data_IF_579082319097
#
_entry.id   IF_579082319097
#
_cell.length_a   1.000
_cell.length_b   1.000
_cell.length_c   1.000
_cell.angle_alpha   90.00
_cell.angle_beta   90.00
_cell.angle_gamma   90.00
#
_symmetry.space_group_name_H-M   'P 1'
#
loop_
_entity.id
_entity.type
_entity.pdbx_description
1 polymer ?
#
# COMPACT_ATOMS: atom_id res chain seq x y z
N UNK A 1 20.37 3.86 4.94
CA UNK A 1 21.15 3.03 5.09
C UNK A 1 21.81 2.19 4.35
N UNK A 2 20.53 1.48 3.49
CA UNK A 2 20.97 0.74 2.01
C UNK A 2 21.67 1.48 1.49
N UNK A 3 21.79 2.45 1.29
CA UNK A 3 22.33 3.70 -0.26
C UNK A 3 23.92 3.83 0.44
N UNK A 4 24.26 3.78 1.39
CA UNK A 4 25.40 3.84 2.43
C UNK A 4 26.21 2.45 1.90
N UNK A 5 24.89 1.03 2.05
CA UNK A 5 26.04 -0.26 1.55
C UNK A 5 26.06 -0.26 0.29
N UNK A 6 25.14 0.47 -0.62
CA UNK A 6 25.38 0.45 -1.99
C UNK A 6 26.67 0.94 -2.24
N UNK A 7 26.25 2.14 -1.76
CA UNK A 7 28.24 3.30 -1.93
C UNK A 7 29.32 3.04 -1.81
N UNK A 8 29.32 1.88 -0.64
CA UNK A 8 30.43 1.16 0.17
C UNK A 8 30.71 -0.16 -1.07
N UNK A 9 29.88 -0.98 -1.81
CA UNK A 9 30.03 -1.69 -2.72
C UNK A 9 30.42 -0.98 -3.92
N UNK A 10 30.13 -0.03 -4.72
CA UNK A 10 30.72 0.70 -5.66
C UNK A 10 31.99 1.12 -5.27
N UNK A 11 32.05 2.05 -4.29
CA UNK A 11 33.43 2.53 -3.82
C UNK A 11 34.96 0.99 -4.40
N UNK A 12 34.34 0.08 -3.32
CA UNK A 12 35.21 -0.69 -3.37
C UNK A 12 35.14 -1.59 -4.65
N UNK A 13 34.52 -1.76 -5.63
CA UNK A 13 34.42 -2.30 -7.02
C UNK A 13 35.18 -1.27 -7.85
N UNK A 14 35.01 0.03 -7.64
CA UNK A 14 36.25 1.20 -7.89
C UNK A 14 37.48 0.74 -8.17
N UNK A 15 37.81 0.81 -6.66
CA UNK A 15 38.95 0.94 -6.13
C UNK A 15 40.10 -0.79 -6.02
N UNK A 16 39.23 -1.73 -6.45
CA UNK A 16 39.63 -3.05 -6.84
C UNK A 16 39.88 -2.85 -8.27
N UNK A 17 38.79 -2.74 -9.13
CA UNK A 17 39.53 -1.92 -11.05
C UNK A 17 40.48 -1.37 -10.89
N UNK A 18 40.68 0.07 -10.26
CA UNK A 18 42.19 1.11 -10.47
C UNK A 18 43.34 0.20 -9.62
N UNK A 19 43.36 -0.59 -9.17
CA UNK A 19 44.48 -1.39 -8.28
C UNK A 19 44.87 -2.41 -9.31
N UNK A 20 43.94 -3.49 -10.22
CA UNK A 20 43.93 -4.41 -10.95
C UNK A 20 44.81 -3.47 -11.90
N UNK A 21 44.50 -2.32 -12.56
CA UNK A 21 45.11 -1.36 -13.64
C UNK A 21 46.63 -0.94 -13.40
N UNK A 22 46.79 -0.76 -11.99
CA UNK A 22 47.92 -0.15 -11.32
C UNK A 22 48.98 -1.27 -11.38
N UNK A 23 48.28 -2.34 -10.44
CA UNK A 23 49.65 -2.59 -9.96
C UNK A 23 49.43 -4.64 -10.85
N UNK A 24 49.39 -4.86 -11.52
CA UNK A 24 48.94 -6.27 -11.91
C UNK A 24 50.28 -7.49 -11.92
N UNK A 25 51.06 -7.34 -11.08
CA UNK A 25 51.93 -7.91 -10.27
C UNK A 25 51.43 -8.64 -9.32
N UNK A 26 51.01 -7.27 -7.79
CA UNK A 26 50.08 -8.07 -6.96
C UNK A 26 48.62 -7.88 -7.08
N UNK A 27 48.10 -9.52 -7.66
CA UNK A 27 46.31 -9.48 -7.61
C UNK A 27 45.27 -8.77 -6.32
N UNK A 28 44.35 -7.76 -6.93
CA UNK A 28 43.59 -7.71 -5.97
C UNK A 28 42.72 -9.33 -5.62
N UNK A 29 43.12 -10.03 -4.90
CA UNK A 29 42.50 -11.38 -5.15
C UNK A 29 41.91 -11.59 -3.64
N UNK A 30 40.63 -10.63 -3.52
CA UNK A 30 40.13 -10.66 -1.97
C UNK A 30 38.41 -11.36 -2.36
N UNK A 31 38.24 -12.58 -1.63
CA UNK A 31 36.80 -12.95 -2.15
C UNK A 31 35.59 -11.93 -1.51
N UNK A 32 35.21 -11.36 -3.06
CA UNK A 32 33.87 -10.39 -2.88
C UNK A 32 32.86 -10.81 -2.52
N UNK A 33 32.41 -12.33 -2.51
CA UNK A 33 30.89 -13.42 -1.91
C UNK A 33 31.50 -13.54 -0.79
N UNK A 34 32.70 -13.64 0.13
CA UNK A 34 32.65 -12.98 1.54
C UNK A 34 32.27 -12.35 2.36
N UNK A 35 33.29 -11.13 1.74
CA UNK A 35 33.20 -9.72 1.88
C UNK A 35 31.59 -9.36 2.05
N UNK A 36 31.05 -9.30 1.11
CA UNK A 36 29.42 -8.68 0.86
C UNK A 36 28.14 -9.81 0.91
N UNK A 37 28.44 -10.67 1.19
CA UNK A 37 27.64 -11.57 1.74
C UNK A 37 26.70 -11.11 3.14
N UNK A 38 27.54 -10.43 3.69
CA UNK A 38 26.64 -10.37 5.25
C UNK A 38 26.28 -8.75 5.15
N UNK A 39 26.80 -8.22 4.18
CA UNK A 39 26.50 -6.59 3.38
C UNK A 39 25.08 -6.99 2.80
N UNK A 40 24.82 -8.05 1.93
CA UNK A 40 23.81 -8.08 0.78
C UNK A 40 22.63 -8.81 2.38
N UNK A 41 23.08 -9.42 3.20
CA UNK A 41 21.99 -10.18 4.23
C UNK A 41 21.38 -9.09 5.04
N UNK A 42 22.41 -7.83 5.22
CA UNK A 42 21.86 -6.78 6.01
C UNK A 42 20.98 -6.25 5.25
N UNK A 43 20.92 -5.49 3.97
CA UNK A 43 20.47 -4.52 3.10
C UNK A 43 19.02 -5.35 2.97
N UNK A 44 19.36 -6.73 2.65
CA UNK A 44 18.00 -7.75 2.45
C UNK A 44 17.08 -7.38 4.01
N UNK A 45 18.20 -7.86 4.92
CA UNK A 45 17.00 -7.31 6.07
C UNK A 45 16.68 -5.83 6.47
N UNK A 46 17.04 -5.08 6.22
CA UNK A 46 16.57 -3.45 5.88
C UNK A 46 15.45 -3.32 5.18
N UNK A 47 15.25 -4.35 4.20
CA UNK A 47 13.98 -4.38 3.03
C UNK A 47 13.07 -4.66 3.72
N UNK A 48 13.00 -6.29 4.50
CA UNK A 48 12.08 -6.50 5.51
C UNK A 48 11.69 -5.38 6.60
N UNK A 49 12.72 -4.81 7.06
CA UNK A 49 12.03 -3.59 7.99
C UNK A 49 11.29 -2.74 7.67
N UNK A 50 11.32 -2.00 6.20
CA UNK A 50 11.01 -1.09 5.40
C UNK A 50 9.67 -1.93 5.12
N UNK A 51 9.47 -2.98 4.63
CA UNK A 51 8.20 -3.41 4.53
C UNK A 51 7.34 -3.76 5.69
N UNK A 52 7.87 -3.78 6.59
CA UNK A 52 6.99 -4.20 7.92
C UNK A 52 6.43 -2.44 8.38
N UNK A 53 7.37 -1.18 8.16
CA UNK A 53 7.11 -0.12 8.59
C UNK A 53 5.85 0.02 7.59
N UNK A 54 5.93 -0.35 5.70
CA UNK A 54 5.10 0.43 5.20
C UNK A 54 3.90 0.16 5.46
N UNK A 55 3.33 -1.96 6.13
CA UNK A 55 2.32 -2.38 6.41
C UNK A 55 1.76 -1.61 7.97
N UNK A 56 2.78 -0.91 8.62
CA UNK A 56 2.59 0.01 10.03
C UNK A 56 1.45 0.68 9.17
N UNK A 57 1.91 1.33 8.83
CA UNK A 57 0.87 2.58 7.92
C UNK A 57 -0.75 2.39 7.21
N UNK A 58 -0.67 0.72 7.05
CA UNK A 58 -1.72 1.04 5.75
C UNK A 58 -2.58 -0.23 6.85
N UNK A 59 -2.22 -1.40 7.54
CA UNK A 59 -2.98 -2.10 8.21
C UNK A 59 -2.93 -1.87 9.96
N UNK A 60 -2.13 -1.63 10.31
CA UNK A 60 -1.84 -0.68 12.06
C UNK A 60 -2.47 0.99 12.25
N UNK A 61 -2.82 1.38 10.58
CA UNK A 61 -2.96 2.74 10.88
C UNK A 61 -1.93 3.29 11.92
N UNK A 62 -1.07 3.06 11.65
CA UNK A 62 0.24 3.58 12.47
C UNK A 62 1.59 4.43 11.68
N UNK A 63 0.45 5.51 11.60
CA UNK A 63 2.08 6.61 10.89
C UNK A 63 2.77 7.80 11.63
N UNK A 64 4.05 8.28 11.28
CA UNK A 64 4.58 8.76 12.68
C UNK A 64 3.92 10.52 12.25
N UNK A 65 3.74 10.58 10.86
CA UNK A 65 3.28 11.89 10.93
C UNK A 65 1.26 12.37 10.87
N UNK A 66 1.43 11.69 10.47
CA UNK A 66 -0.49 11.96 10.68
C UNK A 66 -1.14 10.78 11.51
N UNK A 67 -2.38 11.23 11.69
CA UNK A 67 -3.20 10.18 12.34
C UNK A 67 -4.11 9.71 11.38
N UNK A 68 -4.18 8.79 11.09
CA UNK A 68 -5.10 7.98 10.01
C UNK A 68 -6.44 7.63 11.00
N UNK A 69 -7.67 7.89 10.52
CA UNK A 69 -8.73 7.91 11.17
C UNK A 69 -9.14 6.37 10.53
N UNK A 70 -10.28 5.86 11.81
CA UNK A 70 -10.77 4.58 11.28
C UNK A 70 -11.76 4.57 10.32
N UNK A 71 -11.61 4.02 9.46
CA UNK A 71 -12.71 3.08 8.55
C UNK A 71 -13.81 3.47 8.75
N UNK A 72 -14.95 4.90 8.19
CA UNK A 72 -15.94 4.63 8.78
C UNK A 72 -17.03 4.39 7.41
N UNK A 73 -18.00 3.15 6.88
CA UNK A 73 -19.07 3.47 5.82
C UNK A 73 -19.86 3.75 6.04
N UNK A 74 -20.39 4.37 4.88
CA UNK A 74 -22.27 4.77 4.70
C UNK A 74 -23.15 3.25 4.38
N UNK A 75 -24.19 3.43 4.65
CA UNK A 75 -25.23 2.85 4.01
C UNK A 75 -25.43 0.92 4.98
N UNK A 76 -26.20 0.70 4.37
CA UNK A 76 -26.70 -0.87 4.95
C UNK A 76 -25.74 -1.55 5.44
N UNK A 77 -24.92 -2.19 4.81
CA UNK A 77 -23.44 -2.89 4.93
C UNK A 77 -22.53 -2.04 5.59
N UNK A 78 -22.53 -0.69 5.88
CA UNK A 78 -21.62 -0.09 6.09
C UNK A 78 -20.72 -0.51 7.75
N UNK A 79 -21.44 -1.41 8.33
CA UNK A 79 -21.16 -1.75 9.94
C UNK A 79 -20.35 -3.24 9.57
N UNK A 80 -20.31 -4.01 8.28
CA UNK A 80 -19.98 -4.97 8.15
C UNK A 80 -18.63 -5.07 7.34
N UNK A 81 -18.20 -4.21 7.10
CA UNK A 81 -17.06 -2.87 6.29
C UNK A 81 -16.28 -2.60 7.21
N UNK A 82 -16.66 -1.92 8.23
CA UNK A 82 -16.20 -1.53 9.61
C UNK A 82 -15.76 -2.56 10.27
N UNK A 83 -16.49 -3.40 10.58
CA UNK A 83 -16.44 -4.73 11.05
C UNK A 83 -14.67 -5.60 10.53
N UNK A 84 -15.05 -5.78 9.28
CA UNK A 84 -13.92 -6.40 8.40
C UNK A 84 -12.56 -5.40 8.39
N UNK A 85 -12.78 -4.46 8.58
CA UNK A 85 -11.50 -3.32 8.38
C UNK A 85 -11.25 -3.47 9.84
N UNK A 86 -11.89 -3.17 10.86
CA UNK A 86 -11.37 -3.64 12.45
C UNK A 86 -10.79 -4.80 12.69
N UNK A 87 -11.02 -5.41 12.12
CA UNK A 87 -10.81 -7.28 12.18
C UNK A 87 -8.96 -7.21 11.74
N UNK A 88 -9.02 -6.72 10.51
CA UNK A 88 -7.56 -6.72 10.05
C UNK A 88 -6.59 -5.89 10.82
N UNK A 89 -6.94 -4.61 10.97
CA UNK A 89 -6.38 -4.05 12.19
C UNK A 89 -6.04 -4.72 13.70
N UNK A 90 -6.53 -5.04 14.00
CA UNK A 90 -6.62 -5.90 14.99
C UNK A 90 -5.49 -7.08 15.02
N UNK A 91 -5.98 -7.91 13.83
CA UNK A 91 -5.15 -9.21 13.60
C UNK A 91 -3.46 -8.93 13.01
N UNK A 92 -3.27 -7.49 12.81
CA UNK A 92 -2.49 -7.09 12.30
C UNK A 92 -1.21 -6.31 13.26
N UNK A 93 -1.86 -5.68 14.03
CA UNK A 93 -1.27 -5.06 15.80
C UNK A 93 -0.97 -6.35 16.51
N UNK A 94 -1.78 -7.70 16.29
CA UNK A 94 -1.15 -8.81 17.28
C UNK A 94 -0.15 -9.39 16.74
N UNK A 95 -0.28 -9.44 15.26
CA UNK A 95 1.17 -10.13 14.34
C UNK A 95 2.14 -9.08 14.78
N UNK A 96 2.29 -7.96 14.19
CA UNK A 96 3.22 -6.51 14.75
C UNK A 96 3.73 -7.10 16.12
N UNK A 97 2.83 -6.91 17.37
CA UNK A 97 3.37 -7.57 18.99
C UNK A 97 3.98 -8.46 18.90
N UNK A 98 3.91 -9.58 18.24
CA UNK A 98 4.48 -11.09 18.05
C UNK A 98 5.98 -11.02 17.77
N UNK A 99 5.81 -10.49 16.57
CA UNK A 99 6.93 -9.94 16.01
C UNK A 99 7.97 -9.24 16.70
N UNK A 100 7.44 -8.18 17.50
CA UNK A 100 8.14 -7.30 18.51
C UNK A 100 8.76 -7.92 19.50
N UNK A 101 8.10 -9.21 19.93
CA UNK A 101 8.31 -9.64 21.09
C UNK A 101 9.12 -10.59 20.84
N UNK A 102 9.15 -11.50 20.01
CA UNK A 102 9.96 -12.81 19.48
C UNK A 102 11.25 -12.51 19.06
N UNK A 103 11.33 -11.39 18.37
CA UNK A 103 12.42 -11.30 17.00
C UNK A 103 13.11 -10.25 17.07
N UNK A 104 13.09 -9.27 17.73
CA UNK A 104 13.54 -7.74 18.28
C UNK A 104 15.29 -8.27 18.13
N UNK A 105 15.95 -9.42 18.27
CA UNK A 105 17.04 -9.58 18.54
C UNK A 105 17.82 -10.24 17.10
N UNK A 106 16.75 -10.75 16.50
CA UNK A 106 16.82 -11.13 15.22
C UNK A 106 17.02 -10.67 14.01
N UNK A 107 16.04 -9.69 14.00
CA UNK A 107 15.55 -8.77 12.54
C UNK A 107 16.94 -8.26 11.90
N UNK A 108 17.64 -7.55 12.87
CA UNK A 108 18.86 -7.06 11.93
C UNK A 108 19.85 -7.99 12.26
N UNK A 109 20.12 -8.97 12.97
CA UNK A 109 20.85 -9.79 13.43
C UNK A 109 21.22 -10.89 11.88
N UNK A 110 22.58 -10.52 11.33
CA UNK A 110 22.65 -11.45 9.76
C UNK A 110 23.43 -12.46 9.94
N UNK A 111 23.80 -12.89 11.34
CA UNK A 111 24.35 -14.35 11.83
C UNK A 111 22.99 -15.18 12.28
N UNK A 112 22.15 -14.65 12.58
CA UNK A 112 20.82 -15.31 12.65
C UNK A 112 19.82 -15.75 11.23
N UNK A 113 20.43 -17.21 11.13
CA UNK A 113 19.31 -17.34 10.30
C UNK A 113 17.83 -17.51 10.36
N UNK A 114 17.58 -17.92 11.71
CA UNK A 114 16.06 -17.81 12.23
C UNK A 114 15.10 -17.02 11.64
N UNK A 115 15.82 -15.29 11.64
CA UNK A 115 14.80 -14.08 11.09
C UNK A 115 14.15 -15.02 9.63
N UNK A 116 15.20 -15.50 8.92
CA UNK A 116 14.07 -15.84 7.61
C UNK A 116 12.71 -16.63 7.82
N UNK A 117 12.43 -17.81 8.83
CA UNK A 117 11.48 -18.47 8.76
C UNK A 117 10.45 -17.37 9.62
N UNK A 118 10.91 -16.62 10.04
CA UNK A 118 9.60 -15.58 10.87
C UNK A 118 9.36 -14.16 10.13
N UNK A 119 10.28 -14.17 9.16
CA UNK A 119 9.71 -13.01 7.73
C UNK A 119 8.82 -13.77 7.17
N UNK A 120 9.02 -14.98 6.43
CA UNK A 120 8.08 -15.75 5.68
C UNK A 120 6.70 -16.07 6.46
N UNK A 121 6.75 -16.35 7.66
CA UNK A 121 5.29 -16.30 8.68
C UNK A 121 4.55 -15.07 8.82
N UNK A 122 5.58 -13.93 8.59
CA UNK A 122 4.77 -12.76 8.49
C UNK A 122 4.17 -12.31 7.50
N UNK A 123 5.22 -12.22 6.08
CA UNK A 123 4.71 -12.17 4.88
C UNK A 123 3.23 -12.89 4.62
N UNK A 124 3.11 -14.13 4.85
CA UNK A 124 2.33 -14.70 4.56
C UNK A 124 0.84 -14.51 5.25
N UNK A 125 0.87 -13.94 6.73
CA UNK A 125 -0.40 -13.56 7.45
C UNK A 125 -0.18 -12.01 6.62
N UNK A 126 0.56 -11.03 5.76
CA UNK A 126 0.09 -9.93 5.69
C UNK A 126 -0.43 -10.30 4.23
N UNK A 127 -0.20 -11.04 3.19
CA UNK A 127 -0.89 -11.62 2.23
C UNK A 127 -2.17 -11.71 2.50
N UNK A 128 -2.28 -12.46 3.67
CA UNK A 128 -4.07 -12.64 3.92
C UNK A 128 -4.53 -11.55 4.03
N UNK A 129 -4.42 -10.95 4.87
CA UNK A 129 -4.61 -9.57 5.17
C UNK A 129 -4.79 -8.46 3.80
N UNK A 130 -4.04 -8.56 2.37
CA UNK A 130 -3.75 -7.57 1.69
C UNK A 130 -5.07 -8.31 0.63
N UNK A 131 -5.69 -9.62 0.57
CA UNK A 131 -6.80 -10.34 -0.18
C UNK A 131 -7.88 -10.07 0.92
N UNK A 132 -7.98 -10.10 2.15
CA UNK A 132 -9.32 -9.64 2.58
C UNK A 132 -9.56 -7.99 2.16
N UNK A 133 -8.47 -6.98 2.28
CA UNK A 133 -8.86 -5.52 1.81
C UNK A 133 -9.38 -5.43 0.57
N UNK A 134 -8.57 -6.11 -0.56
CA UNK A 134 -8.88 -6.00 -1.67
C UNK A 134 -10.42 -6.97 -1.85
N UNK A 135 -10.69 -7.63 -1.32
CA UNK A 135 -12.13 -8.11 -1.65
C UNK A 135 -13.18 -6.69 -0.21
N UNK A 136 -12.47 -6.66 0.20
CA UNK A 136 -13.23 -4.66 1.21
C UNK A 136 -13.40 -3.90 0.28
N UNK A 137 -12.20 -3.34 -0.60
CA UNK A 137 -12.53 -2.51 -1.66
C UNK A 137 -13.73 -2.99 -2.69
N UNK A 138 -13.54 -4.31 -3.29
CA UNK A 138 -14.38 -4.47 -4.05
C UNK A 138 -15.54 -4.78 -3.75
N UNK A 139 -16.38 -5.23 -2.63
CA UNK A 139 -17.41 -5.54 -2.16
C UNK A 139 -17.98 -3.82 -1.78
N UNK A 140 -17.44 -3.41 -1.44
CA UNK A 140 -17.83 -1.32 -1.10
C UNK A 140 -18.49 -1.17 -2.24
N UNK A 141 -17.56 -1.01 -3.49
CA UNK A 141 -17.71 -0.66 -4.48
C UNK A 141 -19.42 -1.65 -5.42
N UNK A 142 -19.58 -2.70 -4.88
CA UNK A 142 -20.61 -3.40 -5.46
C UNK A 142 -22.17 -2.38 -4.53
N UNK A 143 -21.95 -2.35 -3.48
CA UNK A 143 -22.89 -1.71 -2.83
C UNK A 143 -23.38 -0.01 -2.94
N UNK A 144 -22.42 0.61 -3.51
CA UNK A 144 -22.50 2.36 -3.82
C UNK A 144 -23.12 2.82 -4.93
N UNK A 145 -24.29 3.33 -4.66
CA UNK A 145 -25.38 3.99 -5.52
C UNK A 145 -25.39 4.97 -5.88
N UNK A 146 -24.16 6.05 -5.64
CA UNK A 146 -24.68 7.47 -6.19
C UNK A 146 -23.01 7.86 -5.89
N UNK A 147 -22.67 9.32 -6.75
CA UNK A 147 -21.44 9.28 -6.94
C UNK A 147 -20.24 10.15 -6.03
N UNK A 148 -21.86 10.41 -4.55
CA UNK A 148 -20.85 10.61 -3.66
C UNK A 148 -20.75 9.52 -2.36
N UNK A 149 -21.21 8.86 -2.53
CA UNK A 149 -20.72 7.43 -1.61
C UNK A 149 -19.77 6.41 -2.64
N UNK A 150 -19.64 7.18 -3.89
CA UNK A 150 -18.52 6.16 -4.10
C UNK A 150 -16.82 7.21 -3.98
N UNK A 151 -16.80 8.39 -3.90
CA UNK A 151 -16.18 9.58 -3.79
C UNK A 151 -15.71 9.02 -2.27
N UNK A 152 -16.45 9.09 -1.61
CA UNK A 152 -16.40 9.09 0.15
C UNK A 152 -15.92 7.66 0.64
N UNK A 153 -16.50 6.28 -0.14
CA UNK A 153 -15.81 5.01 -0.09
C UNK A 153 -14.01 5.23 -0.53
N UNK A 154 -13.80 6.28 -1.42
CA UNK A 154 -12.33 6.12 -1.89
C UNK A 154 -11.93 6.67 -1.09
N UNK A 155 -12.31 7.95 -0.54
CA UNK A 155 -11.42 8.67 0.60
C UNK A 155 -11.12 7.63 1.55
N UNK A 156 -12.27 6.83 2.42
CA UNK A 156 -11.91 5.74 3.06
C UNK A 156 -10.42 4.78 2.70
N UNK A 157 -10.97 4.31 1.71
CA UNK A 157 -10.02 3.26 1.31
C UNK A 157 -8.35 3.73 0.65
N UNK A 158 -8.50 5.44 0.85
CA UNK A 158 -7.48 6.21 0.15
C UNK A 158 -6.30 5.08 0.80
N UNK A 159 -5.76 5.21 2.05
CA UNK A 159 -4.76 4.58 2.66
C UNK A 159 -4.26 3.15 2.67
N UNK A 160 -5.42 1.99 1.98
CA UNK A 160 -5.04 0.88 1.76
C UNK A 160 -4.37 0.86 0.14
N UNK A 161 -4.62 2.19 -0.17
CA UNK A 161 -4.23 1.58 -1.98
C UNK A 161 -2.22 2.35 -1.88
N UNK A 162 -2.16 2.43 -0.82
CA UNK A 162 -0.38 2.76 -0.54
C UNK A 162 0.51 1.23 -0.97
N UNK A 163 -0.66 -0.07 -0.43
CA UNK A 163 0.23 -0.91 -0.89
C UNK A 163 0.11 -1.34 -2.11
N UNK A 164 1.62 -1.55 -2.87
CA UNK A 164 1.30 -1.89 -4.51
C UNK A 164 0.03 -2.71 -4.75
N UNK A 165 -0.27 -4.00 -3.82
CA UNK A 165 -0.89 -5.23 -4.11
C UNK A 165 -2.47 -4.46 -4.58
N UNK A 166 -2.74 -3.52 -3.19
CA UNK A 166 -4.30 -3.14 -3.20
C UNK A 166 -4.30 -2.22 -4.26
N UNK A 167 -2.94 -1.16 -4.56
CA UNK A 167 -3.32 -0.13 -5.31
C UNK A 167 -3.92 -0.22 -6.80
N UNK A 168 -3.70 -1.46 -7.62
CA UNK A 168 -4.03 -1.94 -8.66
C UNK A 168 -5.57 -1.93 -8.37
N UNK A 169 -6.46 -2.39 -7.22
CA UNK A 169 -7.70 -2.78 -7.02
C UNK A 169 -8.68 -1.87 -7.04
N UNK A 170 -7.94 -0.94 -6.03
CA UNK A 170 -8.03 0.75 -5.73
C UNK A 170 -8.29 1.69 -7.46
N UNK A 171 -7.57 1.35 -7.92
CA UNK A 171 -7.03 2.68 -9.58
C UNK A 171 -8.51 2.05 -10.35
N UNK A 172 -8.73 0.85 -10.68
CA UNK A 172 -9.98 0.20 -10.96
C UNK A 172 -10.81 1.00 -10.49
N UNK A 173 -11.15 1.13 -9.50
CA UNK A 173 -12.30 1.98 -8.95
C UNK A 173 -12.37 3.31 -9.29
N UNK A 174 -11.48 4.15 -8.96
CA UNK A 174 -11.04 5.33 -9.31
C UNK A 174 -11.76 5.64 -10.96
N UNK A 175 -11.49 4.72 -11.43
CA UNK A 175 -12.05 4.52 -12.87
C UNK A 175 -13.02 4.36 -13.26
N UNK A 176 -14.11 3.29 -12.12
CA UNK A 176 -15.30 3.33 -12.36
C UNK A 176 -16.06 4.66 -11.94
N UNK A 177 -15.58 5.39 -10.48
CA UNK A 177 -16.25 6.15 -10.08
C UNK A 177 -16.08 7.47 -11.42
N UNK A 178 -14.88 7.74 -11.91
CA UNK A 178 -14.78 8.84 -13.24
C UNK A 178 -16.34 8.36 -14.49
N UNK A 179 -15.96 6.84 -14.52
CA UNK A 179 -17.46 6.59 -15.39
C UNK A 179 -18.65 7.04 -14.92
N UNK A 180 -19.06 7.12 -13.84
CA UNK A 180 -20.27 6.97 -13.13
C UNK A 180 -20.64 8.26 -13.39
N UNK A 181 -19.44 9.80 -12.76
CA UNK A 181 -19.28 10.78 -13.27
C UNK A 181 -20.09 11.14 -14.54
N UNK A 182 -19.48 10.97 -15.94
CA UNK A 182 -19.76 11.09 -16.80
C UNK A 182 -20.98 10.81 -17.71
N UNK A 183 -21.65 9.51 -17.08
CA UNK A 183 -22.79 9.01 -17.54
C UNK A 183 -23.75 9.71 -16.42
N UNK A 184 -23.62 10.28 -15.13
CA UNK A 184 -24.48 11.46 -14.58
C UNK A 184 -24.66 12.92 -14.86
N UNK A 185 -23.55 13.21 -15.46
CA UNK A 185 -23.66 14.28 -16.53
C UNK A 185 -24.15 14.55 -17.75
N UNK A 186 -23.93 13.38 -18.55
CA UNK A 186 -24.70 13.01 -19.59
C UNK A 186 -26.16 13.18 -19.73
N UNK A 187 -26.71 12.37 -18.63
CA UNK A 187 -28.31 11.93 -18.11
C UNK A 187 -28.42 13.97 -17.85
N UNK A 188 -27.63 14.34 -17.00
CA UNK A 188 -27.90 15.28 -16.40
C UNK A 188 -28.80 16.51 -17.53
N UNK A 189 -27.31 16.51 -18.55
CA UNK A 189 -27.69 17.11 -19.88
C UNK A 189 -29.10 16.50 -20.89
N UNK A 190 -28.98 15.73 -20.71
CA UNK A 190 -30.50 15.10 -21.37
C UNK A 190 -31.81 15.35 -20.49
N UNK A 191 -31.59 15.41 -19.38
CA UNK A 191 -32.78 15.88 -18.24
C UNK A 191 -33.06 16.96 -19.04
N UNK A 192 -31.86 18.55 -18.91
CA UNK A 192 -32.04 19.85 -18.86
C UNK A 192 -32.56 19.66 -20.53
N UNK A 193 -31.96 18.88 -21.22
CA UNK A 193 -32.35 18.97 -22.95
C UNK A 193 -33.82 18.49 -23.15
N UNK A 194 -34.87 17.91 -22.12
CA UNK A 194 -35.78 17.71 -22.34
C UNK A 194 -37.20 18.48 -21.65
N UNK A 195 -36.59 19.37 -20.28
CA UNK A 195 -37.32 19.85 -19.58
C UNK A 195 -36.95 21.17 -20.40
N UNK A 196 -35.96 21.98 -20.80
CA UNK A 196 -36.14 23.01 -22.30
C UNK A 196 -37.72 22.69 -23.27
N UNK A 197 -37.89 21.45 -23.26
CA UNK A 197 -38.53 21.37 -24.15
C UNK A 197 -40.65 20.78 -23.55
N UNK A 198 -40.08 21.57 -22.50
CA UNK A 198 -41.70 21.25 -21.47
C UNK A 198 -41.68 22.58 -21.12
N UNK A 199 -42.64 23.14 -22.00
CA UNK A 199 -43.33 24.21 -20.89
C UNK A 199 -43.99 24.33 -19.88
N UNK A 200 -43.54 24.37 -18.64
CA UNK A 200 -44.61 24.64 -17.31
C UNK A 200 -45.86 25.02 -17.39
N UNK A 201 -46.63 24.59 -17.59
CA UNK A 201 -48.09 25.28 -17.72
C UNK A 201 -48.34 26.47 -16.37
N UNK A 202 -47.14 26.19 -15.09
CA UNK A 202 -47.54 27.48 -14.35
C UNK A 202 -46.65 28.28 -13.81
N UNK A 203 -45.74 28.43 -14.98
CA UNK A 203 -44.58 29.33 -14.80
C UNK A 203 -44.75 30.28 -16.46
N UNK A 204 -44.43 31.58 -16.19
CA UNK A 204 -44.76 32.47 -17.68
C UNK A 204 -43.61 32.50 -18.22
N UNK A 205 -43.88 32.34 -19.62
CA UNK A 205 -43.16 31.80 -20.90
C UNK A 205 -41.72 32.37 -20.98
N UNK A 206 -41.19 33.09 -20.08
CA UNK A 206 -40.13 34.23 -19.93
C UNK A 206 -39.16 34.06 -19.22
N UNK A 207 -39.94 33.19 -17.54
CA UNK A 207 -39.14 32.60 -16.82
C UNK A 207 -39.06 30.18 -16.63
N UNK A 208 -39.49 30.07 -17.69
CA UNK A 208 -39.56 28.72 -18.07
C UNK A 208 -37.69 28.94 -18.67
#
# INVERSE_FOLDING_TARGET
CIDCCLTYKGMYDLMSKEHGRINSEYGWNLDNAMIFNHVDAFMERLNDVIDICESMIVFGRLDETESIPKPQFGGTSGGEFETTSARVETNFLATLSALSTDSKELILNVHKNEWYEEVIKYRRTVQSMEETVQRLVSNVFQHVCNIEEALESLNILLFYSYRNTIRKTFLRQVSNVWVMFANEIDSTSQMLMDRSKLHESWVPYYAS
#
